data_IF_984319148821
#
_entry.id   IF_984319148821
#
_cell.length_a   1.000
_cell.length_b   1.000
_cell.length_c   1.000
_cell.angle_alpha   90.00
_cell.angle_beta   90.00
_cell.angle_gamma   90.00
#
_symmetry.space_group_name_H-M   'P 1'
#
loop_
_entity.id
_entity.type
_entity.pdbx_description
1 polymer ?
#
# COMPACT_ATOMS: atom_id res chain seq x y z
N UNK A 1 19.04 -9.35 10.34
CA UNK A 1 18.39 -10.59 10.53
C UNK A 1 17.35 -10.21 11.83
N UNK A 2 16.07 -10.04 11.77
CA UNK A 2 15.06 -9.95 12.47
C UNK A 2 15.00 -10.87 13.56
N UNK A 3 14.57 -11.06 14.45
CA UNK A 3 14.36 -12.34 15.81
C UNK A 3 13.38 -13.29 14.96
N UNK A 4 12.14 -12.89 14.40
CA UNK A 4 11.76 -13.94 13.59
C UNK A 4 12.89 -14.77 12.54
N UNK A 5 13.57 -14.63 11.91
CA UNK A 5 14.52 -15.10 11.25
C UNK A 5 14.98 -16.16 11.31
N UNK A 6 15.94 -15.90 13.10
CA UNK A 6 16.60 -16.57 13.69
C UNK A 6 15.46 -17.53 14.37
N UNK A 7 14.65 -17.46 14.87
CA UNK A 7 14.02 -18.66 15.11
C UNK A 7 12.92 -19.96 14.00
N UNK A 8 12.79 -19.29 12.97
CA UNK A 8 12.46 -20.28 11.45
C UNK A 8 13.84 -20.98 11.11
N UNK A 9 15.12 -20.48 11.57
CA UNK A 9 16.12 -21.39 11.68
C UNK A 9 15.83 -22.31 12.16
N UNK A 10 16.33 -22.00 13.31
CA UNK A 10 16.58 -22.76 14.31
C UNK A 10 15.44 -24.00 14.42
N UNK A 11 13.94 -23.78 13.77
CA UNK A 11 12.87 -24.55 13.74
C UNK A 11 13.29 -26.13 12.44
N UNK A 12 13.91 -24.97 11.47
CA UNK A 12 14.15 -26.02 10.47
C UNK A 12 15.35 -27.37 10.60
N UNK A 13 16.19 -26.39 11.11
CA UNK A 13 17.50 -27.17 12.11
C UNK A 13 17.54 -28.10 13.13
N UNK A 14 16.09 -28.08 13.61
CA UNK A 14 15.46 -28.87 14.62
C UNK A 14 14.92 -30.33 14.09
N UNK A 15 13.90 -29.92 12.68
CA UNK A 15 12.88 -30.50 12.50
C UNK A 15 14.38 -31.69 11.50
N UNK A 16 15.44 -30.85 10.44
CA UNK A 16 16.81 -31.89 10.17
C UNK A 16 17.19 -32.45 10.72
N UNK A 17 17.41 -32.15 12.34
CA UNK A 17 18.22 -33.21 13.14
C UNK A 17 17.17 -34.22 13.65
N UNK A 18 15.83 -33.98 13.76
CA UNK A 18 14.82 -35.45 14.33
C UNK A 18 14.72 -36.14 13.00
N UNK A 19 14.72 -36.01 11.64
CA UNK A 19 14.45 -36.67 10.98
C UNK A 19 16.02 -37.58 10.51
N UNK A 20 17.11 -37.27 11.02
CA UNK A 20 18.64 -37.72 10.88
C UNK A 20 18.48 -39.20 11.30
N UNK A 21 18.05 -39.85 12.47
CA UNK A 21 18.06 -40.63 12.90
C UNK A 21 16.60 -42.02 11.84
N UNK A 22 16.00 -41.20 11.40
CA UNK A 22 14.76 -42.25 10.12
C UNK A 22 15.59 -42.59 8.45
N UNK A 23 16.27 -41.34 9.11
CA UNK A 23 17.39 -41.79 7.39
C UNK A 23 18.40 -42.12 7.60
N UNK A 24 18.96 -43.25 8.90
CA UNK A 24 20.01 -43.93 8.96
C UNK A 24 19.40 -45.29 9.47
N UNK A 25 20.15 -46.19 8.06
CA UNK A 25 19.62 -47.57 8.52
C UNK A 25 19.78 -48.27 9.82
N UNK A 26 20.12 -47.85 11.02
CA UNK A 26 20.95 -48.52 11.79
C UNK A 26 20.47 -47.58 13.32
N UNK A 27 19.42 -47.45 14.05
CA UNK A 27 19.54 -46.14 14.97
C UNK A 27 20.22 -46.87 16.06
N UNK A 28 20.95 -46.14 16.66
CA UNK A 28 21.69 -46.26 17.95
C UNK A 28 20.54 -46.70 18.68
N UNK A 29 20.36 -47.22 19.77
CA UNK A 29 19.06 -47.34 20.91
C UNK A 29 19.85 -46.72 21.92
N UNK A 30 20.73 -46.10 22.28
CA UNK A 30 21.22 -45.57 23.62
C UNK A 30 20.63 -44.55 24.04
N UNK A 31 19.76 -44.93 25.40
CA UNK A 31 19.32 -44.28 26.30
C UNK A 31 19.50 -42.57 26.03
N UNK A 32 20.56 -41.99 25.60
CA UNK A 32 21.18 -40.84 25.13
C UNK A 32 20.60 -40.03 23.64
N UNK A 33 19.89 -41.34 22.87
CA UNK A 33 19.09 -40.45 21.48
C UNK A 33 18.10 -40.65 21.75
N UNK A 34 17.42 -40.76 22.43
CA UNK A 34 16.09 -40.95 22.92
C UNK A 34 15.50 -40.11 23.53
N UNK A 35 16.57 -39.34 24.70
CA UNK A 35 16.64 -38.11 25.21
C UNK A 35 16.73 -37.31 24.94
N UNK A 36 17.78 -37.35 23.41
CA UNK A 36 17.86 -36.18 23.06
C UNK A 36 16.54 -35.50 21.67
N UNK A 37 16.01 -36.88 21.14
CA UNK A 37 15.14 -36.67 20.23
C UNK A 37 13.64 -36.16 20.80
N UNK A 38 13.27 -36.31 22.20
CA UNK A 38 12.30 -36.17 22.91
C UNK A 38 12.88 -34.60 23.38
N UNK A 39 13.50 -34.24 23.42
CA UNK A 39 14.04 -32.62 23.90
C UNK A 39 13.86 -31.72 22.80
N UNK A 40 13.88 -32.23 21.85
CA UNK A 40 14.01 -31.61 20.19
C UNK A 40 12.64 -31.82 19.90
N UNK A 41 11.84 -32.11 19.86
CA UNK A 41 10.52 -32.98 19.83
C UNK A 41 9.77 -31.66 20.57
N UNK A 42 10.27 -31.80 21.59
CA UNK A 42 9.71 -30.85 22.77
C UNK A 42 9.90 -28.64 22.72
N UNK A 43 10.99 -29.11 21.57
CA UNK A 43 11.77 -27.25 21.55
C UNK A 43 10.36 -26.81 20.17
N UNK A 44 10.65 -28.26 19.46
CA UNK A 44 9.86 -27.62 17.77
C UNK A 44 8.48 -27.47 18.51
N UNK A 45 7.72 -28.49 19.30
CA UNK A 45 6.21 -28.19 19.90
C UNK A 45 6.30 -26.36 20.17
N UNK A 46 7.40 -26.27 21.33
CA UNK A 46 7.18 -24.64 21.74
C UNK A 46 7.33 -23.62 20.74
N UNK A 47 7.73 -24.13 19.59
CA UNK A 47 8.63 -22.82 18.72
C UNK A 47 7.05 -22.82 18.12
N UNK A 48 6.35 -23.80 17.57
CA UNK A 48 5.12 -24.00 16.89
C UNK A 48 4.33 -23.51 17.45
N UNK A 49 3.96 -23.23 19.04
CA UNK A 49 2.91 -22.65 20.12
C UNK A 49 3.90 -21.15 19.82
N UNK A 50 4.85 -21.07 20.06
CA UNK A 50 5.28 -19.58 20.01
C UNK A 50 4.81 -18.94 18.68
N UNK A 51 5.19 -19.58 17.60
CA UNK A 51 4.63 -19.07 16.06
C UNK A 51 3.10 -18.83 16.36
N UNK A 52 2.50 -19.27 16.87
CA UNK A 52 0.88 -19.13 16.79
C UNK A 52 0.57 -18.67 17.83
N UNK A 53 0.94 -18.09 18.71
CA UNK A 53 1.07 -17.18 19.79
C UNK A 53 1.61 -15.22 19.27
N UNK A 54 2.97 -15.66 18.65
CA UNK A 54 3.14 -14.58 17.43
C UNK A 54 1.79 -13.97 15.92
N UNK A 55 1.30 -15.30 15.33
CA UNK A 55 -0.07 -14.82 14.56
C UNK A 55 -1.40 -14.46 15.44
N UNK A 56 -1.45 -15.01 16.56
CA UNK A 56 -2.42 -14.59 17.56
C UNK A 56 -2.21 -13.20 17.92
N UNK A 57 -0.97 -12.59 18.55
CA UNK A 57 -0.44 -11.39 18.99
C UNK A 57 -0.85 -10.75 17.86
N UNK A 58 -0.53 -10.47 16.35
CA UNK A 58 -1.03 -9.72 15.67
C UNK A 58 -2.21 -9.62 15.18
N UNK A 59 -3.58 -10.87 15.72
CA UNK A 59 -4.53 -10.64 15.70
C UNK A 59 -4.99 -9.92 17.27
N UNK A 60 -4.02 -9.14 18.15
CA UNK A 60 -4.57 -8.88 18.62
C UNK A 60 -6.45 -8.14 18.66
N UNK A 61 -7.60 -8.73 19.12
CA UNK A 61 -8.48 -8.29 19.38
C UNK A 61 -8.08 -7.27 20.46
N UNK A 62 -8.53 -5.75 19.76
CA UNK A 62 -8.52 -4.93 20.62
C UNK A 62 -9.81 -4.50 21.23
N UNK A 63 -9.80 -5.10 22.75
CA UNK A 63 -10.66 -5.36 23.43
C UNK A 63 -11.55 -3.65 23.08
N UNK A 64 -12.40 -3.38 22.90
CA UNK A 64 -13.30 -2.58 23.25
C UNK A 64 -13.56 -1.58 24.52
N UNK A 65 -12.16 -0.78 24.78
CA UNK A 65 -12.30 0.04 26.38
C UNK A 65 -12.83 0.79 26.46
N UNK A 66 -13.70 1.47 25.38
CA UNK A 66 -14.13 2.73 25.28
C UNK A 66 -15.00 3.11 26.36
N UNK A 67 -15.15 4.64 27.04
CA UNK A 67 -15.77 5.06 28.66
C UNK A 67 -17.07 4.93 28.01
N UNK A 68 -18.00 4.99 26.91
CA UNK A 68 -19.13 4.92 27.11
C UNK A 68 -19.63 3.49 27.53
N UNK A 69 -20.33 3.89 28.80
CA UNK A 69 -21.42 2.74 29.45
C UNK A 69 -22.52 2.45 28.62
N UNK A 70 -23.23 3.58 27.88
CA UNK A 70 -24.19 3.96 26.72
C UNK A 70 -23.91 3.00 25.42
N UNK A 71 -22.47 2.74 24.65
CA UNK A 71 -22.43 1.91 24.14
C UNK A 71 -22.44 0.37 24.70
N UNK A 72 -21.73 0.49 25.16
CA UNK A 72 -22.08 -1.16 25.92
C UNK A 72 -23.27 -1.63 26.22
N UNK A 73 -23.94 -0.51 26.64
CA UNK A 73 -25.48 -1.19 27.26
C UNK A 73 -26.74 -1.28 25.71
N UNK A 74 -26.60 -0.58 24.74
CA UNK A 74 -26.76 -0.26 23.44
C UNK A 74 -26.01 -1.83 22.83
N UNK A 75 -25.14 -2.13 23.20
CA UNK A 75 -24.37 -3.75 22.32
C UNK A 75 -25.27 -4.86 22.92
N UNK A 76 -25.30 -4.65 24.25
CA UNK A 76 -26.11 -5.69 25.77
C UNK A 76 -27.08 -5.72 25.05
N UNK A 77 -28.19 -4.83 24.90
CA UNK A 77 -29.03 -4.43 24.39
C UNK A 77 -29.88 -5.32 23.43
N UNK A 78 -28.75 -5.30 22.08
CA UNK A 78 -28.95 -5.70 21.24
C UNK A 78 -28.67 -7.42 21.19
N UNK A 79 -27.70 -7.68 21.79
CA UNK A 79 -27.11 -9.02 21.79
C UNK A 79 -28.42 -9.67 22.42
N UNK A 80 -28.61 -9.47 23.77
CA UNK A 80 -30.51 -9.60 24.33
C UNK A 80 -31.17 -10.03 23.08
N UNK A 81 -31.59 -8.82 22.26
CA UNK A 81 -32.72 -9.15 21.12
C UNK A 81 -32.07 -8.96 19.86
N UNK A 82 -31.19 -10.01 19.41
CA UNK A 82 -30.73 -10.15 17.96
C UNK A 82 -31.48 -9.80 17.28
N UNK A 83 -31.24 -8.19 16.59
CA UNK A 83 -32.14 -7.48 15.32
C UNK A 83 -31.55 -8.48 14.08
N UNK A 84 -32.22 -7.93 13.35
CA UNK A 84 -32.09 -8.44 11.72
C UNK A 84 -30.66 -7.71 11.13
N UNK A 85 -29.99 -7.97 10.71
CA UNK A 85 -28.96 -7.44 9.96
C UNK A 85 -28.74 -6.43 9.85
N UNK A 86 -29.92 -5.66 9.28
CA UNK A 86 -30.19 -4.38 9.18
C UNK A 86 -29.89 -3.44 10.57
N UNK A 87 -30.68 -3.79 11.51
CA UNK A 87 -30.66 -3.21 12.88
C UNK A 87 -28.57 -3.06 13.43
N UNK A 88 -28.21 -4.28 13.06
CA UNK A 88 -26.85 -4.49 13.52
C UNK A 88 -26.03 -3.32 12.57
N UNK A 89 -26.31 -3.63 11.14
CA UNK A 89 -25.66 -2.49 10.43
C UNK A 89 -26.16 -1.27 10.96
N UNK A 90 -27.38 -0.64 10.94
CA UNK A 90 -27.38 0.74 11.51
C UNK A 90 -26.91 1.04 12.59
N UNK A 91 -26.69 0.21 13.94
CA UNK A 91 -25.89 0.46 15.27
C UNK A 91 -24.77 0.28 14.84
N UNK A 92 -23.75 -0.14 14.21
CA UNK A 92 -22.45 0.21 13.46
C UNK A 92 -21.97 1.35 12.63
N UNK A 93 -22.95 1.84 11.87
CA UNK A 93 -22.91 2.88 11.08
C UNK A 93 -23.16 4.36 12.41
N UNK A 94 -23.90 4.37 13.33
CA UNK A 94 -23.75 5.37 14.76
C UNK A 94 -22.08 5.07 14.93
N UNK A 95 -21.90 4.21 15.51
CA UNK A 95 -20.58 3.85 16.81
C UNK A 95 -19.48 4.61 15.32
N UNK A 96 -19.63 4.04 13.99
CA UNK A 96 -18.58 4.80 13.62
C UNK A 96 -18.49 6.62 12.86
N UNK A 97 -19.74 6.79 13.67
CA UNK A 97 -19.95 8.23 13.77
C UNK A 97 -19.75 9.03 15.03
N UNK A 98 -19.71 8.09 16.27
CA UNK A 98 -19.21 8.70 17.45
C UNK A 98 -17.57 7.75 17.61
N UNK A 99 -16.99 7.85 16.49
CA UNK A 99 -15.26 7.44 16.37
C UNK A 99 -15.61 5.85 17.23
N UNK A 100 -16.47 5.45 17.49
CA UNK A 100 -16.23 4.21 18.35
C UNK A 100 -16.22 3.23 17.57
N UNK A 101 -15.26 2.69 16.60
CA UNK A 101 -14.36 1.88 16.01
C UNK A 101 -14.54 0.34 16.61
N UNK A 102 -14.29 -0.15 17.71
CA UNK A 102 -14.23 -1.38 18.04
C UNK A 102 -15.20 -1.73 18.31
N UNK A 103 -16.11 -0.84 18.99
CA UNK A 103 -17.72 -1.09 18.59
C UNK A 103 -18.22 -1.52 17.25
N UNK A 104 -17.97 -0.63 16.54
CA UNK A 104 -18.85 -0.22 15.10
C UNK A 104 -18.23 -2.09 14.67
N UNK A 105 -17.33 -2.23 14.81
CA UNK A 105 -16.78 -3.48 14.35
C UNK A 105 -17.25 -4.94 15.12
N UNK A 106 -17.58 -4.73 15.98
CA UNK A 106 -18.48 -5.96 17.14
C UNK A 106 -20.31 -5.31 16.23
N UNK A 107 -20.63 -4.69 16.03
CA UNK A 107 -21.63 -4.84 15.66
C UNK A 107 -21.81 -5.48 14.40
N UNK A 108 -20.85 -4.79 13.30
CA UNK A 108 -20.80 -5.66 11.94
C UNK A 108 -20.38 -7.13 11.84
N UNK A 109 -19.73 -7.29 12.61
CA UNK A 109 -19.17 -8.46 13.47
C UNK A 109 -20.85 -10.00 13.34
N UNK A 110 -21.60 -9.22 14.46
CA UNK A 110 -23.43 -9.53 14.71
C UNK A 110 -23.91 -9.79 13.19
N UNK A 111 -23.70 -8.55 12.22
CA UNK A 111 -24.65 -8.69 11.06
C UNK A 111 -23.99 -9.47 10.11
N UNK A 112 -22.80 -9.97 10.34
CA UNK A 112 -22.02 -11.26 9.09
C UNK A 112 -22.43 -12.62 9.70
N UNK A 113 -22.51 -12.53 11.09
CA UNK A 113 -22.75 -13.98 11.71
C UNK A 113 -24.47 -14.48 10.98
N UNK A 114 -25.63 -13.36 11.04
CA UNK A 114 -26.77 -13.58 10.91
C UNK A 114 -26.87 -14.09 9.04
N UNK A 115 -26.12 -13.09 8.55
CA UNK A 115 -26.07 -13.13 7.19
C UNK A 115 -25.43 -13.97 6.02
N UNK A 116 -24.40 -14.31 6.62
CA UNK A 116 -23.24 -14.77 5.76
C UNK A 116 -23.74 -16.54 5.36
N UNK A 117 -24.44 -17.06 5.39
CA UNK A 117 -25.09 -18.04 4.67
C UNK A 117 -26.72 -17.89 3.83
N UNK A 118 -27.35 -16.81 4.20
CA UNK A 118 -27.86 -16.28 3.46
C UNK A 118 -28.24 -16.03 2.23
N UNK A 119 -29.51 -16.57 1.58
CA UNK A 119 -29.31 -16.37 -0.02
C UNK A 119 -29.47 -14.85 -0.35
N UNK A 120 -28.96 -14.97 -1.64
CA UNK A 120 -28.61 -13.43 -1.87
C UNK A 120 -29.93 -12.89 -2.79
N UNK A 121 -30.94 -12.50 -1.68
CA UNK A 121 -31.92 -11.31 -2.61
C UNK A 121 -31.07 -10.09 -2.55
N UNK A 122 -32.51 -9.89 -3.52
CA UNK A 122 -31.88 -8.25 -3.50
C UNK A 122 -31.72 -7.44 -2.30
N UNK A 123 -32.41 -7.53 -1.63
CA UNK A 123 -32.78 -6.57 -0.56
C UNK A 123 -31.53 -7.06 0.89
N UNK A 124 -30.94 -8.47 0.82
CA UNK A 124 -29.81 -9.16 1.07
C UNK A 124 -28.65 -8.27 0.45
N UNK A 125 -28.35 -8.73 -0.30
CA UNK A 125 -26.92 -7.85 -1.16
C UNK A 125 -27.03 -6.80 -0.85
N UNK A 126 -27.95 -5.52 -0.85
CA UNK A 126 -27.65 -4.48 0.21
C UNK A 126 -27.27 -4.38 1.51
N UNK A 127 -27.87 -4.92 2.68
CA UNK A 127 -27.54 -5.67 3.66
C UNK A 127 -25.81 -6.10 4.47
N UNK A 128 -25.49 -6.42 2.88
CA UNK A 128 -24.06 -7.72 2.72
C UNK A 128 -23.08 -6.63 2.20
N UNK A 129 -23.39 -5.78 1.16
CA UNK A 129 -22.39 -4.54 1.00
C UNK A 129 -22.35 -4.13 2.51
N UNK A 130 -23.50 -3.55 3.18
CA UNK A 130 -23.37 -2.67 4.54
C UNK A 130 -22.67 -3.48 5.10
N UNK A 131 -22.70 -4.39 5.27
CA UNK A 131 -21.90 -5.36 6.53
C UNK A 131 -20.07 -5.31 5.80
N UNK A 132 -20.02 -5.93 4.92
CA UNK A 132 -18.72 -5.69 4.39
C UNK A 132 -17.82 -4.68 4.74
N UNK A 133 -18.32 -3.77 3.59
CA UNK A 133 -18.09 -2.45 3.90
C UNK A 133 -17.25 -1.54 5.33
N UNK A 134 -18.93 -1.85 6.20
CA UNK A 134 -18.34 -1.72 7.09
C UNK A 134 -17.37 -2.15 8.65
N UNK A 135 -17.35 -3.44 8.27
CA UNK A 135 -16.16 -4.55 9.15
C UNK A 135 -14.86 -3.75 8.28
N UNK A 136 -14.69 -3.83 7.13
CA UNK A 136 -13.67 -3.20 6.53
C UNK A 136 -13.39 -1.75 7.49
N UNK A 137 -14.13 -0.73 7.31
CA UNK A 137 -14.04 0.82 7.61
C UNK A 137 -13.62 0.59 9.21
N UNK A 138 -14.40 -0.15 9.99
CA UNK A 138 -14.50 -0.40 11.43
C UNK A 138 -12.57 -0.76 11.97
N UNK A 139 -12.26 -1.77 11.25
CA UNK A 139 -11.16 -2.21 11.08
C UNK A 139 -10.03 -1.27 10.72
N UNK A 140 -10.25 -0.36 9.76
CA UNK A 140 -9.07 0.86 8.82
C UNK A 140 -9.21 1.61 10.41
N UNK A 141 -10.12 2.43 10.31
CA UNK A 141 -10.29 3.52 11.41
C UNK A 141 -9.93 2.95 12.34
N UNK A 142 -10.16 1.94 12.95
CA UNK A 142 -9.42 1.51 14.86
C UNK A 142 -7.90 1.50 14.42
N UNK A 143 -7.35 0.84 13.37
CA UNK A 143 -5.73 1.22 12.94
C UNK A 143 -5.22 2.29 12.20
N UNK A 144 -5.81 3.48 12.51
CA UNK A 144 -5.40 4.53 11.71
C UNK A 144 -5.29 4.69 10.14
N UNK A 145 -6.28 4.23 9.83
CA UNK A 145 -6.06 4.03 8.43
C UNK A 145 -5.19 3.17 7.69
N UNK A 146 -4.40 2.26 8.59
CA UNK A 146 -3.85 0.92 7.93
C UNK A 146 -5.03 -0.55 7.34
N UNK A 147 -4.72 -0.51 6.26
CA UNK A 147 -5.72 -1.19 5.48
C UNK A 147 -4.08 -3.30 5.57
N UNK A 148 -4.71 -3.96 6.28
CA UNK A 148 -4.56 -5.14 6.50
C UNK A 148 -5.25 -5.89 5.04
N UNK A 149 -4.77 -7.74 5.17
CA UNK A 149 -5.29 -8.16 4.13
C UNK A 149 -6.72 -8.61 4.38
N UNK A 150 -7.24 -8.88 5.74
CA UNK A 150 -8.83 -8.90 6.08
C UNK A 150 -9.58 -7.70 5.42
N UNK A 151 -9.31 -6.28 5.64
CA UNK A 151 -9.83 -5.47 5.39
C UNK A 151 -9.79 -5.37 3.70
N UNK A 152 -8.79 -5.53 3.26
CA UNK A 152 -8.93 -5.51 1.72
C UNK A 152 -9.46 -6.83 1.16
N UNK A 153 -10.11 -8.17 1.79
CA UNK A 153 -11.08 -9.16 1.28
C UNK A 153 -12.02 -8.60 0.96
N UNK A 154 -12.48 -8.24 2.47
CA UNK A 154 -14.00 -7.56 2.64
C UNK A 154 -14.13 -6.55 1.68
N UNK A 155 -13.23 -5.90 1.11
CA UNK A 155 -13.60 -4.96 0.72
C UNK A 155 -14.06 -5.08 -0.88
N UNK A 156 -13.31 -5.98 -1.20
CA UNK A 156 -13.16 -6.50 -2.57
C UNK A 156 -14.07 -7.42 -2.94
N UNK A 157 -14.78 -8.40 -1.75
CA UNK A 157 -15.81 -8.92 -1.53
C UNK A 157 -17.32 -8.15 -1.69
N UNK A 158 -17.25 -6.79 -1.32
CA UNK A 158 -18.36 -5.66 -1.09
C UNK A 158 -18.11 -5.21 -3.15
N UNK A 159 -16.93 -5.17 -3.20
CA UNK A 159 -16.67 -4.42 -5.11
C UNK A 159 -17.19 -5.37 -5.71
N UNK A 160 -17.21 -7.11 -5.48
CA UNK A 160 -17.82 -8.14 -6.22
C UNK A 160 -19.31 -7.67 -6.23
N UNK A 161 -19.95 -7.45 -5.33
CA UNK A 161 -21.43 -7.35 -5.46
C UNK A 161 -22.06 -5.61 -5.68
N UNK A 162 -21.12 -4.95 -5.61
CA UNK A 162 -21.57 -2.66 -6.07
C UNK A 162 -19.97 -2.52 -6.42
N UNK A 163 -19.81 -2.93 -7.63
CA UNK A 163 -18.65 -2.34 -8.15
C UNK A 163 -18.56 -0.56 -7.96
N UNK A 164 -19.72 0.27 -8.12
CA UNK A 164 -20.57 1.31 -8.35
C UNK A 164 -20.87 1.74 -7.08
N UNK A 165 -20.51 1.12 -5.62
CA UNK A 165 -20.91 1.76 -4.45
C UNK A 165 -19.97 2.85 -4.08
N UNK A 166 -20.06 3.70 -4.09
CA UNK A 166 -19.47 4.92 -3.58
C UNK A 166 -18.54 4.25 -2.53
N UNK A 167 -18.81 4.05 -1.22
CA UNK A 167 -17.83 3.65 -0.13
C UNK A 167 -16.78 2.47 -0.58
N UNK A 168 -17.06 1.37 -1.05
CA UNK A 168 -16.45 0.32 -2.46
C UNK A 168 -15.38 0.87 -2.97
N UNK A 169 -15.68 2.34 -3.66
CA UNK A 169 -14.71 2.86 -4.27
C UNK A 169 -13.69 3.25 -3.61
N UNK A 170 -14.02 4.18 -2.71
CA UNK A 170 -13.40 5.52 -1.62
C UNK A 170 -12.61 4.09 -1.04
N UNK A 171 -12.79 3.19 -0.05
CA UNK A 171 -12.05 2.36 0.38
C UNK A 171 -10.72 1.33 -0.58
N UNK A 172 -11.49 1.28 -1.53
CA UNK A 172 -10.91 -0.01 -2.74
C UNK A 172 -9.86 0.76 -3.43
N UNK A 173 -10.30 1.71 -3.51
CA UNK A 173 -8.73 2.95 -4.01
C UNK A 173 -7.91 2.84 -2.70
N UNK A 174 -8.47 3.55 -1.98
CA UNK A 174 -7.38 3.29 -0.63
C UNK A 174 -6.47 2.11 -0.66
N UNK A 175 -6.83 0.64 -0.66
CA UNK A 175 -6.33 -0.68 -0.21
C UNK A 175 -5.60 -0.86 -1.82
N UNK A 176 -5.90 -0.64 -3.06
CA UNK A 176 -5.18 -0.78 -4.00
C UNK A 176 -3.34 0.09 -3.78
N UNK A 177 -3.92 1.65 -3.54
CA UNK A 177 -3.11 2.37 -3.29
C UNK A 177 -2.13 1.82 -2.00
N UNK A 178 -2.02 1.26 -0.95
CA UNK A 178 -1.30 0.81 -0.17
C UNK A 178 -0.46 -0.60 -0.64
N UNK A 179 -1.31 -1.33 -1.38
CA UNK A 179 -0.48 -2.64 -1.79
C UNK A 179 0.33 -2.22 -3.05
N UNK A 180 0.62 -0.22 -3.78
CA UNK A 180 1.35 -0.17 -4.42
C UNK A 180 0.77 -0.55 -5.92
N UNK A 181 -0.96 -0.34 -6.10
CA UNK A 181 -1.83 -0.64 -7.31
C UNK A 181 -1.84 0.96 -7.75
N UNK A 182 -1.37 1.37 -8.34
CA UNK A 182 -1.56 3.11 -8.54
C UNK A 182 -3.06 3.16 -9.34
N UNK A 183 -2.99 2.43 -10.05
CA UNK A 183 -3.69 2.51 -11.07
C UNK A 183 -5.20 1.96 -11.25
N UNK A 184 -4.99 0.86 -10.62
CA UNK A 184 -6.68 0.57 -10.03
C UNK A 184 -7.11 1.68 -8.86
N UNK A 185 -5.79 1.99 -8.32
CA UNK A 185 -6.40 2.99 -7.26
C UNK A 185 -7.01 4.39 -7.80
N UNK A 186 -6.57 5.07 -8.99
CA UNK A 186 -6.87 5.95 -9.59
C UNK A 186 -8.51 5.82 -10.26
N UNK A 187 -8.30 4.63 -10.97
CA UNK A 187 -9.54 4.06 -11.91
C UNK A 187 -10.77 4.05 -10.83
N UNK A 188 -10.55 3.59 -9.26
CA UNK A 188 -11.53 3.68 -8.21
C UNK A 188 -11.96 4.86 -7.85
N UNK A 189 -11.13 6.00 -7.91
CA UNK A 189 -11.13 7.04 -7.43
C UNK A 189 -12.12 8.41 -8.64
N UNK A 190 -11.29 8.11 -9.44
CA UNK A 190 -11.94 8.70 -11.11
C UNK A 190 -13.29 8.30 -11.18
N UNK A 191 -13.91 7.30 -10.91
CA UNK A 191 -15.16 6.50 -11.15
C UNK A 191 -16.05 7.04 -10.13
N UNK A 192 -15.38 6.85 -8.60
CA UNK A 192 -15.87 7.98 -7.49
C UNK A 192 -16.81 9.54 -7.68
N UNK A 193 -15.12 10.04 -8.72
CA UNK A 193 -15.81 11.70 -8.76
C UNK A 193 -16.63 11.81 -9.71
N UNK A 194 -17.00 10.60 -10.88
CA UNK A 194 -17.83 11.08 -12.03
C UNK A 194 -19.40 10.85 -11.15
N UNK A 195 -19.02 10.09 -10.07
CA UNK A 195 -20.78 10.20 -9.23
C UNK A 195 -21.07 11.19 -8.44
N UNK A 196 -20.28 12.50 -8.98
CA UNK A 196 -20.85 13.63 -7.79
C UNK A 196 -20.46 13.69 -6.73
N UNK A 197 -19.74 13.50 -5.90
CA UNK A 197 -20.03 13.03 -4.48
C UNK A 197 -19.94 14.51 -3.60
N UNK A 198 -19.73 14.63 -2.52
CA UNK A 198 -20.24 15.92 -1.44
C UNK A 198 -19.25 16.58 -2.19
N UNK A 199 -18.55 17.74 -1.90
CA UNK A 199 -17.14 18.61 -1.80
C UNK A 199 -16.36 18.38 -1.38
N UNK A 200 -16.84 18.02 0.32
CA UNK A 200 -15.57 17.37 1.42
C UNK A 200 -14.81 16.10 0.46
N UNK A 201 -15.77 14.95 0.26
CA UNK A 201 -15.41 14.04 -0.43
C UNK A 201 -14.61 13.78 -1.70
N UNK A 202 -14.88 15.00 -2.65
CA UNK A 202 -14.22 15.43 -3.83
C UNK A 202 -12.94 15.93 -3.64
N UNK A 203 -12.77 17.00 -2.66
CA UNK A 203 -11.72 17.45 -2.15
C UNK A 203 -10.05 16.76 -1.33
N UNK A 204 -11.14 15.78 -0.71
CA UNK A 204 -10.04 14.45 -0.24
C UNK A 204 -10.17 13.46 -1.34
N UNK A 205 -10.85 13.00 -2.12
CA UNK A 205 -10.43 12.26 -3.63
C UNK A 205 -9.23 12.45 -4.57
N UNK A 206 -9.19 14.16 -4.55
CA UNK A 206 -8.22 14.44 -5.52
C UNK A 206 -7.47 15.00 -5.32
N UNK A 207 -7.26 15.33 -3.60
CA UNK A 207 -5.84 15.25 -3.35
C UNK A 207 -5.18 13.56 -2.96
N UNK A 208 -6.05 12.87 -3.08
CA UNK A 208 -5.73 11.45 -3.22
C UNK A 208 -5.24 10.97 -4.20
N UNK A 209 -5.88 11.49 -5.92
CA UNK A 209 -5.40 11.33 -6.73
C UNK A 209 -3.89 11.73 -7.14
N UNK A 210 -4.01 13.24 -6.70
CA UNK A 210 -2.99 14.37 -6.99
C UNK A 210 -1.74 12.97 -6.19
N UNK A 211 -1.69 12.89 -4.71
CA UNK A 211 -0.73 11.99 -4.40
C UNK A 211 -0.33 10.65 -4.79
N UNK A 212 -0.97 10.39 -6.09
CA UNK A 212 -0.63 9.17 -7.00
C UNK A 212 -0.25 9.73 -8.40
N UNK A 213 0.04 10.90 -8.83
CA UNK A 213 0.48 11.09 -9.95
C UNK A 213 1.82 10.87 -10.17
N UNK A 214 2.21 10.59 -11.08
CA UNK A 214 3.59 10.40 -11.65
C UNK A 214 4.11 10.81 -12.43
N UNK A 215 5.43 11.24 -12.75
CA UNK A 215 5.89 12.55 -14.10
C UNK A 215 6.06 10.89 -14.83
N UNK A 216 5.99 11.39 -16.47
CA UNK A 216 6.63 10.21 -17.32
C UNK A 216 7.26 11.35 -18.30
N UNK A 217 8.45 10.97 -18.60
CA UNK A 217 9.14 11.87 -19.24
C UNK A 217 9.72 11.17 -20.71
N UNK A 218 9.58 11.52 -21.67
CA UNK A 218 9.84 10.41 -22.84
C UNK A 218 11.32 11.40 -23.25
N UNK A 219 12.41 11.10 -23.07
CA UNK A 219 13.47 11.47 -23.52
C UNK A 219 14.02 10.82 -24.62
N UNK A 220 14.59 11.43 -25.64
CA UNK A 220 15.33 11.28 -27.55
C UNK A 220 16.38 12.25 -26.95
N UNK A 221 17.49 11.93 -27.89
CA UNK A 221 18.53 12.24 -28.26
C UNK A 221 18.75 12.51 -30.06
N UNK A 222 19.01 13.43 -30.47
CA UNK A 222 19.37 13.61 -31.97
C UNK A 222 20.40 12.87 -32.52
N UNK A 223 20.31 11.83 -33.98
CA UNK A 223 20.96 11.34 -34.32
C UNK A 223 22.47 11.22 -34.34
N UNK A 224 23.37 13.09 -33.67
CA UNK A 224 24.45 13.15 -34.11
C UNK A 224 25.51 13.19 -32.99
N UNK A 225 24.28 12.68 -31.56
CA UNK A 225 24.51 12.98 -30.41
C UNK A 225 24.87 11.37 -29.97
N UNK A 226 23.61 10.60 -30.73
CA UNK A 226 23.85 9.52 -30.15
C UNK A 226 24.96 8.76 -31.19
N UNK A 227 25.28 8.83 -32.14
CA UNK A 227 26.38 8.40 -32.89
C UNK A 227 27.71 8.71 -32.03
N UNK A 228 27.83 10.21 -31.43
CA UNK A 228 28.73 10.50 -30.25
C UNK A 228 28.90 9.74 -28.63
N UNK A 229 27.64 9.08 -28.41
CA UNK A 229 27.29 8.77 -27.26
C UNK A 229 28.18 7.35 -26.91
N UNK A 230 29.03 7.41 -25.74
CA UNK A 230 29.91 5.62 -25.32
C UNK A 230 28.95 5.23 -24.37
N UNK A 231 29.87 3.58 -23.78
CA UNK A 231 29.12 3.44 -22.80
C UNK A 231 29.29 4.17 -21.28
N UNK A 232 30.09 5.05 -21.40
CA UNK A 232 30.22 5.84 -20.20
C UNK A 232 29.32 7.22 -20.19
N UNK A 233 28.20 6.95 -21.11
CA UNK A 233 27.67 8.65 -21.58
C UNK A 233 26.39 8.39 -20.93
N UNK A 234 26.32 9.34 -20.06
CA UNK A 234 24.79 9.53 -19.24
C UNK A 234 23.87 10.96 -19.56
N UNK A 235 22.51 10.78 -19.04
CA UNK A 235 21.71 12.17 -18.98
C UNK A 235 21.56 11.86 -17.85
N UNK A 236 21.61 13.11 -17.36
CA UNK A 236 21.16 13.74 -16.20
C UNK A 236 19.86 14.52 -16.10
N UNK A 237 18.59 14.13 -15.48
CA UNK A 237 17.65 15.14 -15.30
C UNK A 237 17.27 15.25 -14.14
N UNK A 238 17.26 16.56 -13.96
CA UNK A 238 16.83 17.45 -12.69
C UNK A 238 15.76 18.18 -12.78
N UNK A 239 14.86 18.21 -11.76
CA UNK A 239 13.78 19.58 -11.03
C UNK A 239 14.45 20.34 -10.24
N UNK A 240 14.08 21.69 -10.51
CA UNK A 240 14.60 22.85 -9.13
C UNK A 240 12.97 23.43 -9.28
N UNK A 241 12.74 24.59 -8.15
CA UNK A 241 12.30 25.39 -8.14
C UNK A 241 13.12 26.98 -8.54
N UNK A 242 12.46 27.64 -9.35
CA UNK A 242 13.29 28.55 -9.99
C UNK A 242 14.15 29.33 -8.84
N UNK A 243 13.76 29.59 -7.62
CA UNK A 243 14.15 30.29 -6.54
C UNK A 243 14.84 30.33 -5.28
N UNK A 244 14.96 28.17 -5.34
CA UNK A 244 15.70 27.24 -4.81
C UNK A 244 17.03 26.41 -4.82
N UNK A 245 18.22 26.84 -4.79
CA UNK A 245 19.36 25.59 -5.00
C UNK A 245 19.62 24.80 -3.60
N UNK A 246 19.37 23.40 -4.08
CA UNK A 246 20.49 22.80 -4.97
C UNK A 246 19.20 21.68 -5.72
N UNK A 247 19.23 20.98 -6.85
CA UNK A 247 17.71 19.92 -7.31
C UNK A 247 17.85 19.30 -6.78
N UNK A 248 16.12 19.37 -6.17
CA UNK A 248 15.68 18.19 -5.82
C UNK A 248 15.48 17.01 -6.44
N UNK A 249 15.08 16.85 -7.73
CA UNK A 249 15.70 15.21 -8.45
C UNK A 249 16.35 15.32 -8.92
N UNK A 250 17.54 14.42 -8.95
CA UNK A 250 18.44 13.75 -10.09
C UNK A 250 18.15 12.75 -10.21
N UNK A 251 18.23 12.26 -11.76
CA UNK A 251 17.97 10.82 -12.14
C UNK A 251 19.35 10.73 -12.95
N UNK A 252 19.98 9.76 -13.02
CA UNK A 252 20.94 9.44 -14.15
C UNK A 252 20.38 8.03 -14.65
N UNK A 253 20.61 8.45 -16.27
CA UNK A 253 20.04 7.35 -16.94
C UNK A 253 21.12 6.46 -17.26
N UNK A 254 21.13 5.77 -17.99
CA UNK A 254 22.42 4.98 -19.60
C UNK A 254 21.63 5.66 -20.68
N UNK A 255 22.38 5.67 -21.75
CA UNK A 255 22.07 5.55 -23.43
C UNK A 255 21.42 4.77 -23.68
N UNK A 256 21.63 3.93 -22.82
CA UNK A 256 21.00 2.31 -23.26
C UNK A 256 19.16 2.28 -22.67
N UNK A 257 18.76 3.34 -21.91
CA UNK A 257 17.39 3.57 -21.70
C UNK A 257 16.56 4.71 -22.25
N UNK A 258 17.42 5.02 -23.42
CA UNK A 258 16.74 6.33 -24.12
C UNK A 258 15.57 5.59 -25.07
N UNK A 259 14.61 6.36 -25.14
CA UNK A 259 13.27 5.74 -26.39
C UNK A 259 12.16 5.04 -25.44
N UNK A 260 12.48 4.98 -24.10
CA UNK A 260 11.61 4.31 -23.08
C UNK A 260 10.75 5.06 -22.25
N UNK A 261 9.82 5.36 -21.91
CA UNK A 261 9.29 6.41 -21.09
C UNK A 261 9.62 6.05 -19.75
N UNK A 262 10.31 7.12 -19.39
CA UNK A 262 10.85 7.53 -18.16
C UNK A 262 9.95 7.75 -16.89
N UNK A 263 9.94 6.58 -15.88
CA UNK A 263 9.10 7.45 -15.01
C UNK A 263 9.88 7.68 -13.83
N UNK A 264 9.53 9.25 -13.88
CA UNK A 264 10.11 9.63 -12.77
C UNK A 264 9.15 9.60 -11.38
N UNK A 265 9.55 8.82 -10.69
CA UNK A 265 8.56 8.99 -9.18
C UNK A 265 9.27 9.88 -8.18
N UNK A 266 8.60 11.18 -8.30
CA UNK A 266 9.18 11.78 -7.51
C UNK A 266 8.63 11.65 -5.90
N UNK A 267 8.19 10.84 -5.74
CA UNK A 267 8.17 10.38 -4.26
C UNK A 267 9.28 9.29 -3.68
N UNK A 268 10.17 8.75 -4.39
CA UNK A 268 10.72 7.64 -3.97
C UNK A 268 11.95 8.88 -3.77
N UNK A 269 12.35 9.82 -4.60
CA UNK A 269 13.16 10.71 -3.96
C UNK A 269 13.09 11.39 -3.19
N UNK A 270 12.23 11.98 -2.82
CA UNK A 270 11.40 12.63 -1.24
C UNK A 270 11.96 11.45 0.32
N UNK A 271 11.86 10.56 -0.02
CA UNK A 271 11.96 9.68 0.99
C UNK A 271 13.22 9.09 1.47
N UNK A 272 14.08 10.11 0.80
CA UNK A 272 15.79 10.34 0.93
C UNK A 272 15.94 12.15 1.50
N UNK A 273 15.20 12.54 1.29
CA UNK A 273 15.81 14.11 1.10
C UNK A 273 15.01 14.98 2.55
N UNK A 274 15.49 16.20 2.89
CA UNK A 274 14.85 16.77 4.42
C UNK A 274 13.47 17.55 3.28
N UNK A 275 12.74 17.70 4.25
CA UNK A 275 11.78 18.69 3.99
C UNK A 275 11.72 20.04 3.13
N UNK A 276 13.25 20.66 2.76
CA UNK A 276 13.66 21.81 2.34
C UNK A 276 13.96 21.85 0.63
N UNK A 277 13.86 20.00 0.60
CA UNK A 277 13.65 19.87 -0.87
C UNK A 277 12.60 19.69 -0.87
N UNK A 278 11.79 20.10 -0.62
CA UNK A 278 10.53 19.76 -1.44
C UNK A 278 10.09 20.70 -2.81
N UNK A 279 9.43 20.21 -3.96
CA UNK A 279 9.04 21.45 -5.05
C UNK A 279 7.80 21.61 -4.54
N UNK A 280 7.56 22.98 -4.81
CA UNK A 280 6.46 23.64 -4.77
C UNK A 280 5.35 23.49 -5.71
N UNK A 281 4.93 22.29 -6.33
CA UNK A 281 4.18 22.19 -7.63
C UNK A 281 3.04 22.91 -8.20
N UNK A 282 2.88 23.78 -7.63
CA UNK A 282 2.03 24.65 -7.48
C UNK A 282 2.47 25.92 -8.14
N UNK A 283 3.61 26.03 -8.45
CA UNK A 283 4.37 26.98 -9.11
C UNK A 283 5.34 26.42 -10.39
N UNK A 284 5.82 27.04 -11.49
CA UNK A 284 6.48 26.34 -12.62
C UNK A 284 7.71 25.75 -11.57
N UNK A 285 8.11 24.70 -12.63
CA UNK A 285 9.21 23.98 -11.95
C UNK A 285 10.33 24.18 -13.17
N UNK A 286 11.96 24.57 -13.20
CA UNK A 286 12.58 24.06 -14.22
C UNK A 286 13.17 22.97 -14.06
N UNK A 287 12.61 21.91 -15.45
CA UNK A 287 13.42 20.53 -15.95
C UNK A 287 14.91 21.29 -16.66
N UNK A 288 15.93 20.37 -16.49
CA UNK A 288 16.98 20.38 -16.37
C UNK A 288 17.68 19.26 -17.31
N UNK A 289 17.88 18.89 -18.76
CA UNK A 289 18.33 17.85 -19.19
C UNK A 289 19.66 18.12 -19.53
N UNK A 290 20.69 17.39 -18.98
CA UNK A 290 22.03 16.97 -19.08
C UNK A 290 22.43 15.81 -19.79
N UNK A 291 23.10 15.89 -21.24
CA UNK A 291 23.98 15.07 -21.78
C UNK A 291 24.95 14.91 -21.67
N UNK A 292 26.04 14.22 -20.98
CA UNK A 292 27.21 14.26 -20.55
C UNK A 292 27.93 13.01 -20.89
N UNK A 293 28.60 13.14 -21.89
CA UNK A 293 29.54 11.98 -22.83
C UNK A 293 30.47 11.37 -22.33
N UNK A 294 31.08 11.87 -21.04
CA UNK A 294 32.22 11.23 -19.75
C UNK A 294 31.11 10.78 -18.99
N UNK A 295 30.09 10.74 -18.87
CA UNK A 295 29.21 10.05 -17.32
C UNK A 295 28.86 11.43 -16.29
N UNK A 296 29.61 12.39 -16.53
CA UNK A 296 29.44 13.11 -15.40
C UNK A 296 28.55 14.74 -15.65
N UNK A 297 28.14 14.92 -14.55
CA UNK A 297 26.98 16.17 -14.60
C UNK A 297 27.59 17.44 -14.78
N UNK A 298 29.15 17.54 -14.24
CA UNK A 298 30.04 18.40 -14.34
C UNK A 298 31.44 18.28 -15.07
N UNK A 299 30.94 17.23 -16.16
CA UNK A 299 31.64 17.48 -17.15
C UNK A 299 31.56 18.45 -18.33
N UNK A 300 33.13 19.02 -19.03
CA UNK A 300 33.56 19.99 -20.09
C UNK A 300 32.94 19.13 -21.34
N UNK A 301 31.77 19.82 -21.81
CA UNK A 301 31.59 19.20 -23.25
C UNK A 301 30.07 18.68 -23.43
N UNK A 302 29.65 18.69 -21.85
CA UNK A 302 28.29 18.71 -21.23
C UNK A 302 27.02 19.50 -22.21
N UNK A 303 25.97 18.92 -22.89
CA UNK A 303 24.88 19.47 -23.71
C UNK A 303 23.60 19.67 -22.92
N UNK A 304 23.34 20.92 -22.50
CA UNK A 304 22.05 21.06 -21.62
C UNK A 304 21.23 22.14 -21.79
N UNK A 305 20.30 20.95 -21.66
CA UNK A 305 18.65 21.92 -21.90
C UNK A 305 17.86 22.12 -20.99
N UNK A 306 16.99 23.28 -20.77
CA UNK A 306 16.48 23.67 -19.41
C UNK A 306 14.88 24.49 -20.14
N UNK A 307 13.87 24.15 -19.75
CA UNK A 307 12.81 24.39 -19.80
C UNK A 307 11.94 24.92 -18.61
N UNK A 308 11.23 25.76 -18.69
CA UNK A 308 10.16 25.92 -17.30
C UNK A 308 8.88 25.30 -17.56
N UNK A 309 8.38 24.38 -17.17
CA UNK A 309 7.23 23.40 -16.99
C UNK A 309 6.45 23.28 -15.70
N UNK A 310 4.83 23.43 -15.69
CA UNK A 310 4.23 23.62 -14.71
C UNK A 310 3.65 22.10 -14.49
N UNK A 311 3.18 21.57 -13.29
CA UNK A 311 2.25 20.24 -13.41
C UNK A 311 1.49 19.58 -14.37
N UNK A 312 1.03 20.58 -14.70
CA UNK A 312 -0.42 20.27 -16.26
C UNK A 312 0.72 19.07 -16.98
N UNK A 313 1.91 20.40 -17.43
CA UNK A 313 2.75 19.80 -18.41
C UNK A 313 3.39 18.91 -18.26
N UNK A 314 3.82 17.80 -17.03
CA UNK A 314 4.53 17.39 -16.46
C UNK A 314 3.40 15.79 -16.35
N UNK A 315 2.08 16.18 -16.05
CA UNK A 315 0.94 15.33 -16.15
C UNK A 315 0.65 14.58 -17.58
N UNK A 316 0.83 15.19 -18.38
CA UNK A 316 0.77 15.02 -19.89
C UNK A 316 2.22 13.96 -20.50
N UNK A 317 2.33 13.14 -20.86
CA UNK A 317 3.75 12.89 -21.43
C UNK A 317 4.10 14.05 -22.17
N UNK A 318 5.57 14.53 -21.70
CA UNK A 318 6.43 15.39 -22.19
C UNK A 318 7.33 14.49 -23.30
N UNK A 319 7.49 14.51 -24.28
CA UNK A 319 8.78 14.47 -24.97
C UNK A 319 9.41 15.71 -25.59
N UNK A 320 10.95 15.30 -24.71
CA UNK A 320 12.20 16.38 -24.53
C UNK A 320 13.28 15.63 -25.75
N UNK A 321 13.87 16.35 -27.03
CA UNK A 321 14.57 16.07 -27.34
C UNK A 321 15.76 16.81 -27.05
N UNK A 322 16.63 16.23 -27.09
CA UNK A 322 17.83 16.64 -26.83
C UNK A 322 18.86 17.18 -28.08
N UNK A 323 19.02 18.17 -28.53
CA UNK A 323 19.80 18.05 -29.91
C UNK A 323 20.95 18.83 -29.57
N UNK A 324 22.07 18.87 -30.78
CA UNK A 324 23.22 19.39 -30.58
C UNK A 324 22.99 21.07 -30.48
N UNK A 325 23.22 21.92 -29.39
CA UNK A 325 23.28 23.23 -29.57
C UNK A 325 23.54 23.74 -30.99
N UNK A 326 22.77 24.81 -31.62
CA UNK A 326 23.22 25.89 -32.71
C UNK A 326 24.33 26.56 -31.88
#
# INVERSE_FOLDING_TARGET
>A
MTNSMLFTLLVILSLGYCLQPVLVKKPDNSSKTRIVAILSGLLGLAGIIFLFQQVKQQEAVIKPTGKNSDTQQALAEAQNNPGSVEKWNALGRKLILEREYLYAYLAYSESQQLDQFAPLTATKRGSRIDWLTGLAESRILARQGAIDEDSYNLIEQASELAENNPKVLWYGGLAAAQRGNTQLAKQRWELLLRQNPPQALQNVVIKRLDSLWEMKLEISLAPELVSQSQAQSRIFLSLRQPETAPPVVAKSLSINDLNKPVNLDYRNTIAQMSDKSQLNWDKPVSLSIIWSPQGSANAAGNIKRSQTVTREQLKSALNVEITAAE
#
